data_IF_442742987671
#
_entry.id   IF_442742987671
#
_cell.length_a   1.000
_cell.length_b   1.000
_cell.length_c   1.000
_cell.angle_alpha   90.00
_cell.angle_beta   90.00
_cell.angle_gamma   90.00
#
_symmetry.space_group_name_H-M   'P 1'
#
loop_
_entity.id
_entity.type
_entity.pdbx_description
1 polymer ?
#
# COMPACT_ATOMS: atom_id res chain seq x y z
N UNK A 1 -12.99 -24.50 2.08
CA UNK A 1 -13.79 -23.29 2.71
C UNK A 1 -13.34 -22.10 2.03
N UNK A 2 -14.16 -21.87 0.88
CA UNK A 2 -13.45 -20.43 0.51
C UNK A 2 -13.88 -19.55 0.98
N UNK A 3 -12.70 -18.68 2.17
CA UNK A 3 -13.42 -17.44 2.61
C UNK A 3 -13.75 -16.81 1.51
N UNK A 4 -14.97 -15.85 2.27
CA UNK A 4 -16.00 -14.96 1.36
C UNK A 4 -15.45 -13.97 0.48
N UNK A 5 -15.04 -13.76 -0.71
CA UNK A 5 -14.48 -12.64 -1.58
C UNK A 5 -15.44 -11.65 -1.42
N UNK A 6 -15.04 -10.47 -0.79
CA UNK A 6 -15.43 -9.00 -0.81
C UNK A 6 -15.39 -8.44 -2.25
N UNK A 7 -16.41 -8.53 -2.31
CA UNK A 7 -16.77 -7.81 -3.86
C UNK A 7 -16.87 -6.36 -3.57
N UNK A 8 -15.45 -5.75 -4.01
CA UNK A 8 -15.61 -4.38 -3.94
C UNK A 8 -15.69 -3.59 -5.71
N UNK A 9 -17.02 -2.64 -5.40
CA UNK A 9 -17.51 -2.67 -6.34
C UNK A 9 -15.87 -1.42 -7.22
N UNK A 10 -15.61 -1.37 -8.22
CA UNK A 10 -14.54 -0.37 -8.25
C UNK A 10 -15.70 0.60 -9.69
N UNK A 11 -14.70 1.59 -9.69
CA UNK A 11 -15.24 2.82 -10.40
C UNK A 11 -14.29 3.52 -11.18
N UNK A 12 -14.35 3.71 -12.20
CA UNK A 12 -13.68 5.17 -12.77
C UNK A 12 -13.42 6.00 -12.42
N UNK A 13 -12.20 6.79 -12.07
CA UNK A 13 -11.65 7.74 -11.50
C UNK A 13 -11.42 9.14 -12.02
N UNK A 14 -12.86 10.04 -12.41
CA UNK A 14 -13.01 10.73 -12.69
C UNK A 14 -11.84 11.65 -12.91
N UNK A 15 -11.24 12.71 -13.89
CA UNK A 15 -10.10 13.25 -14.23
C UNK A 15 -10.75 14.98 -14.40
N UNK A 16 -11.92 15.37 -14.30
CA UNK A 16 -12.35 16.66 -14.31
C UNK A 16 -12.47 16.83 -12.77
N UNK A 17 -12.37 18.13 -12.15
CA UNK A 17 -12.51 18.61 -10.88
C UNK A 17 -13.51 18.59 -10.26
N UNK A 18 -14.69 19.11 -11.11
CA UNK A 18 -16.08 18.80 -10.44
C UNK A 18 -16.70 17.55 -10.12
N UNK A 19 -16.19 16.68 -11.08
CA UNK A 19 -16.48 15.16 -11.07
C UNK A 19 -15.60 14.38 -10.22
N UNK A 20 -14.51 14.57 -10.35
CA UNK A 20 -13.41 14.19 -8.79
C UNK A 20 -14.03 14.31 -7.59
N UNK A 21 -14.67 15.87 -7.23
CA UNK A 21 -15.19 16.26 -5.68
C UNK A 21 -16.17 15.32 -5.57
N UNK A 22 -17.33 15.06 -7.00
CA UNK A 22 -18.45 14.32 -6.60
C UNK A 22 -18.14 13.18 -6.20
N UNK A 23 -17.05 12.31 -6.96
CA UNK A 23 -16.68 10.80 -6.76
C UNK A 23 -16.12 10.72 -5.30
N UNK A 24 -15.29 11.90 -4.60
CA UNK A 24 -14.91 12.08 -3.20
C UNK A 24 -16.09 11.93 -2.24
N UNK A 25 -16.78 12.42 -2.74
CA UNK A 25 -17.99 12.73 -1.80
C UNK A 25 -19.26 11.51 -1.62
N UNK A 26 -19.71 11.06 -2.85
CA UNK A 26 -20.01 9.96 -3.10
C UNK A 26 -19.30 8.48 -2.51
N UNK A 27 -18.15 8.58 -2.38
CA UNK A 27 -16.96 7.02 -2.36
C UNK A 27 -16.96 6.76 -1.03
N UNK A 28 -17.93 6.74 0.23
CA UNK A 28 -18.26 6.33 1.36
C UNK A 28 -19.23 4.94 0.91
N UNK A 29 -19.77 4.96 0.05
CA UNK A 29 -20.67 3.80 -0.44
C UNK A 29 -19.71 2.68 -1.54
N UNK A 30 -18.95 2.95 -1.72
CA UNK A 30 -17.57 1.86 -2.53
C UNK A 30 -16.63 1.93 -1.56
N UNK A 31 -16.76 1.74 -0.01
CA UNK A 31 -16.83 1.53 1.39
C UNK A 31 -16.56 0.09 1.58
N UNK A 32 -16.09 -1.19 1.63
CA UNK A 32 -16.51 -2.69 1.70
C UNK A 32 -17.07 -2.63 3.05
N UNK A 33 -17.79 -3.31 3.12
CA UNK A 33 -19.15 -3.78 4.29
C UNK A 33 -18.15 -4.13 5.69
N UNK A 34 -17.04 -5.01 5.06
CA UNK A 34 -15.86 -5.28 6.39
C UNK A 34 -15.14 -4.68 6.57
N UNK A 35 -14.79 -3.45 5.92
CA UNK A 35 -13.99 -2.97 6.71
C UNK A 35 -14.87 -1.49 7.50
N UNK A 36 -14.27 -1.50 8.85
CA UNK A 36 -14.58 -0.79 9.77
C UNK A 36 -14.15 0.34 9.60
N UNK A 37 -14.99 1.83 9.43
CA UNK A 37 -14.17 3.25 9.10
C UNK A 37 -15.30 3.84 9.08
N UNK A 38 -14.80 5.19 9.67
CA UNK A 38 -15.57 6.79 9.57
C UNK A 38 -15.81 7.08 8.37
N UNK A 39 -16.85 7.46 7.71
CA UNK A 39 -16.65 8.71 7.08
C UNK A 39 -16.10 9.13 6.15
N UNK A 40 -15.86 10.23 7.04
CA UNK A 40 -14.60 11.12 6.76
C UNK A 40 -13.05 10.53 6.43
N UNK A 41 -12.98 9.58 7.42
CA UNK A 41 -11.52 8.76 7.33
C UNK A 41 -11.18 8.08 6.14
N UNK A 42 -12.55 7.58 5.43
CA UNK A 42 -12.40 6.75 3.93
C UNK A 42 -12.33 7.86 2.97
N UNK A 43 -13.09 8.97 3.24
CA UNK A 43 -13.24 9.90 1.73
C UNK A 43 -11.88 10.84 1.57
N UNK A 44 -10.94 10.84 3.02
CA UNK A 44 -10.07 11.47 3.54
C UNK A 44 -8.69 9.98 2.21
N UNK A 45 -9.35 9.43 2.42
CA UNK A 45 -8.48 8.28 1.85
C UNK A 45 -8.53 8.10 0.44
N UNK A 46 -9.30 8.28 0.20
CA UNK A 46 -9.97 7.90 -1.18
C UNK A 46 -9.42 9.57 -1.98
N UNK A 47 -9.71 10.29 -1.47
CA UNK A 47 -9.21 12.20 -2.03
C UNK A 47 -7.61 11.96 -2.10
N UNK A 48 -7.00 11.58 -1.15
CA UNK A 48 -5.20 11.25 -0.89
C UNK A 48 -4.94 10.52 -2.23
N UNK A 49 -5.72 9.21 -2.25
CA UNK A 49 -4.89 8.59 -3.66
C UNK A 49 -5.74 9.07 -4.82
N UNK A 50 -6.53 9.33 -5.47
CA UNK A 50 -6.96 10.03 -6.20
C UNK A 50 -6.45 11.21 -6.75
N UNK A 51 -5.58 12.09 -5.25
CA UNK A 51 -4.60 12.90 -5.82
C UNK A 51 -3.37 12.50 -6.19
N UNK A 52 -2.64 11.32 -5.92
CA UNK A 52 -1.46 10.78 -6.55
C UNK A 52 -0.26 10.80 -4.90
N UNK A 53 -0.93 11.17 -3.61
CA UNK A 53 -0.20 11.60 -2.77
C UNK A 53 -0.31 9.82 -2.40
N UNK A 54 1.35 9.72 -1.32
CA UNK A 54 1.13 8.77 -0.53
C UNK A 54 0.94 8.44 0.55
N UNK A 55 0.46 8.14 0.80
CA UNK A 55 -0.56 6.94 2.13
C UNK A 55 0.61 6.38 3.18
N UNK A 56 0.32 6.76 4.40
CA UNK A 56 1.08 5.65 5.39
C UNK A 56 -0.12 5.72 6.41
N UNK A 57 -0.80 4.37 6.27
CA UNK A 57 -1.79 3.84 7.56
C UNK A 57 -0.87 3.17 8.57
N UNK A 58 -1.18 4.04 9.83
CA UNK A 58 -1.02 3.50 10.80
C UNK A 58 -1.41 2.94 12.60
N UNK A 59 -0.90 2.40 12.84
CA UNK A 59 -1.67 1.78 14.19
C UNK A 59 -1.15 0.38 14.68
N UNK A 60 -1.70 0.14 15.85
CA UNK A 60 -1.72 -1.45 16.88
C UNK A 60 -1.69 -2.48 15.62
N UNK A 61 -1.11 -3.84 16.15
CA UNK A 61 -0.68 -4.92 14.87
C UNK A 61 -2.79 -5.43 15.21
N UNK A 62 -2.98 -6.37 13.88
CA UNK A 62 -4.64 -6.71 14.22
C UNK A 62 -5.41 -5.25 13.42
N UNK A 63 -5.37 -4.40 13.74
CA UNK A 63 -6.50 -2.89 13.89
C UNK A 63 -6.66 -2.96 12.27
N UNK A 64 -6.72 -3.91 11.36
CA UNK A 64 -7.24 -3.56 10.40
C UNK A 64 -6.54 -2.84 8.48
N UNK A 65 -5.09 -2.48 9.16
CA UNK A 65 -4.65 -1.91 7.97
C UNK A 65 -4.50 -2.33 6.96
N UNK A 66 -3.48 -3.67 6.88
CA UNK A 66 -3.52 -4.19 5.49
C UNK A 66 -4.93 -4.30 4.75
N UNK A 67 -6.20 -4.68 5.52
CA UNK A 67 -7.52 -4.71 5.27
C UNK A 67 -7.93 -3.79 4.02
N UNK A 68 -7.92 -2.30 4.65
CA UNK A 68 -8.13 -0.79 4.16
C UNK A 68 -7.37 -0.83 3.66
N UNK A 69 -5.94 -1.08 3.60
CA UNK A 69 -5.16 -0.24 2.41
C UNK A 69 -5.53 -0.86 0.77
N UNK A 70 -5.27 -2.33 0.83
CA UNK A 70 -6.57 -3.69 -0.15
C UNK A 70 -7.72 -3.09 -0.45
N UNK A 71 -8.31 -2.59 0.19
CA UNK A 71 -9.94 -2.65 -0.01
C UNK A 71 -10.16 -0.62 -0.78
N UNK A 72 -9.08 -0.31 -0.08
CA UNK A 72 -8.67 1.39 -0.13
C UNK A 72 -7.80 1.06 -2.39
N UNK A 73 -7.14 0.29 -2.28
CA UNK A 73 -6.30 -0.41 -3.24
C UNK A 73 -7.83 -0.82 -4.48
N UNK A 74 -8.49 -1.89 -4.17
CA UNK A 74 -9.48 -2.30 -5.03
C UNK A 74 -10.52 -1.18 -5.26
N UNK A 75 -10.87 -0.45 -4.74
CA UNK A 75 -12.20 0.34 -4.80
C UNK A 75 -11.85 1.71 -5.99
N UNK A 76 -10.22 1.57 -6.44
CA UNK A 76 -9.99 2.78 -7.46
C UNK A 76 -9.62 2.43 -8.87
N UNK A 77 -9.66 1.16 -9.19
CA UNK A 77 -10.09 0.06 -10.39
C UNK A 77 -8.71 0.79 -11.62
N UNK A 78 -7.37 0.52 -10.72
CA UNK A 78 -6.08 1.29 -11.37
C UNK A 78 -5.51 -0.31 -11.31
N UNK A 79 -4.54 -0.23 -12.32
CA UNK A 79 -3.37 -1.49 -11.73
C UNK A 79 -2.56 -1.36 -10.29
N UNK A 80 -2.90 -2.18 -9.96
CA UNK A 80 -2.02 -2.92 -9.05
C UNK A 80 -1.15 -3.54 -8.34
N UNK A 81 -0.11 -3.75 -7.24
CA UNK A 81 0.78 -4.30 -6.99
C UNK A 81 0.74 -4.23 -5.68
N UNK A 82 1.19 -5.29 -4.98
CA UNK A 82 1.61 -5.87 -3.35
C UNK A 82 3.10 -5.78 -3.50
N UNK A 83 3.43 -5.68 -2.11
CA UNK A 83 5.01 -5.91 -1.72
C UNK A 83 4.65 -6.14 -0.10
N UNK A 84 5.03 -7.28 0.73
CA UNK A 84 5.05 -7.39 1.64
C UNK A 84 7.01 -6.84 2.12
N UNK A 85 7.13 -5.88 2.95
CA UNK A 85 8.59 -5.52 3.14
C UNK A 85 8.69 -6.33 4.16
N UNK A 86 8.01 -6.41 5.49
CA UNK A 86 8.24 -7.13 6.47
C UNK A 86 8.75 -8.25 6.53
N UNK A 87 8.36 -9.49 5.36
CA UNK A 87 8.24 -10.77 4.96
C UNK A 87 10.18 -10.81 4.12
N UNK A 88 10.65 -9.87 3.26
CA UNK A 88 11.99 -9.35 2.53
C UNK A 88 12.98 -9.47 3.23
N UNK A 89 13.69 -9.82 3.07
CA UNK A 89 15.46 -10.50 3.76
C UNK A 89 16.43 -9.77 2.79
N UNK A 90 15.87 -9.62 1.22
CA UNK A 90 16.96 -9.28 0.52
C UNK A 90 16.07 -7.89 -0.38
N UNK A 91 16.42 -6.34 0.22
CA UNK A 91 15.26 -5.50 -0.09
C UNK A 91 16.07 -5.40 -1.80
N UNK A 92 17.03 -5.54 -2.12
CA UNK A 92 17.84 -4.75 -3.36
C UNK A 92 17.40 -5.88 -4.83
N UNK A 93 17.42 -7.15 -4.28
CA UNK A 93 16.60 -8.23 -5.04
C UNK A 93 15.25 -8.13 -5.17
N UNK A 94 14.35 -7.76 -4.48
CA UNK A 94 13.18 -7.36 -4.33
C UNK A 94 12.85 -6.13 -5.03
N UNK A 95 13.53 -5.04 -4.55
CA UNK A 95 12.84 -3.88 -5.12
C UNK A 95 13.55 -3.31 -6.84
N UNK A 96 14.85 -3.53 -6.70
CA UNK A 96 15.46 -3.39 -7.93
C UNK A 96 16.04 -4.81 -8.80
N UNK A 97 16.16 -5.42 -8.84
CA UNK A 97 16.21 -6.60 -9.19
C UNK A 97 17.46 -7.76 -9.25
N UNK A 98 17.90 -8.50 -9.92
CA UNK A 98 19.06 -9.43 -9.41
C UNK A 98 20.09 -9.84 -11.09
N UNK A 99 21.08 -9.96 -10.72
CA UNK A 99 21.87 -10.60 -11.58
C UNK A 99 22.26 -11.85 -11.86
N UNK A 100 21.87 -12.49 -12.85
CA UNK A 100 22.15 -13.91 -13.42
C UNK A 100 23.26 -13.86 -13.82
N UNK A 101 23.61 -15.33 -14.07
CA UNK A 101 24.72 -16.31 -15.33
C UNK A 101 23.71 -17.39 -15.99
N UNK A 102 23.88 -17.09 -17.05
CA UNK A 102 23.39 -18.06 -17.91
C UNK A 102 24.31 -18.65 -19.13
N UNK A 103 25.14 -20.10 -19.19
CA UNK A 103 25.59 -20.37 -19.75
C UNK A 103 25.44 -19.87 -21.13
N UNK A 104 24.69 -19.88 -21.73
CA UNK A 104 24.26 -19.24 -23.39
C UNK A 104 24.04 -17.76 -23.66
N UNK A 105 23.55 -17.00 -22.48
CA UNK A 105 23.77 -15.68 -22.68
C UNK A 105 24.55 -14.85 -21.90
N UNK A 106 25.46 -15.47 -20.69
CA UNK A 106 26.52 -14.59 -19.73
C UNK A 106 26.03 -14.58 -18.87
N UNK A 107 26.29 -13.11 -18.20
CA UNK A 107 25.78 -12.44 -17.05
C UNK A 107 24.69 -11.13 -17.41
N UNK A 108 23.30 -11.42 -16.99
CA UNK A 108 22.55 -10.81 -17.74
C UNK A 108 21.74 -10.25 -16.22
N UNK A 109 20.91 -8.77 -16.11
CA UNK A 109 20.29 -8.20 -15.30
C UNK A 109 19.03 -8.52 -15.09
N UNK A 110 18.46 -8.98 -14.54
CA UNK A 110 16.84 -8.55 -14.30
C UNK A 110 15.96 -8.37 -13.59
N UNK A 111 15.13 -6.96 -14.35
CA UNK A 111 14.15 -6.17 -12.88
C UNK A 111 13.58 -7.25 -12.45
N UNK A 112 13.24 -6.25 -11.31
CA UNK A 112 11.92 -6.56 -10.55
C UNK A 112 10.96 -6.75 -10.78
N UNK A 113 9.95 -6.48 -10.25
CA UNK A 113 8.41 -6.96 -10.60
C UNK A 113 8.13 -5.30 -9.49
N UNK A 114 8.44 -4.71 -9.36
CA UNK A 114 8.96 -3.38 -8.55
C UNK A 114 9.18 -2.24 -9.11
N UNK A 115 9.97 -2.85 -10.44
CA UNK A 115 10.43 -1.75 -11.50
C UNK A 115 9.68 -1.33 -12.27
N UNK A 116 8.85 -2.98 -12.34
CA UNK A 116 7.68 -2.89 -13.56
C UNK A 116 6.44 -1.75 -13.07
N UNK A 117 6.81 -2.08 -11.56
CA UNK A 117 5.26 -1.13 -11.01
C UNK A 117 5.39 0.04 -10.76
N UNK A 118 6.81 0.92 -10.80
CA UNK A 118 6.87 2.04 -10.76
C UNK A 118 6.53 2.78 -12.43
N UNK A 119 7.19 1.86 -13.49
CA UNK A 119 6.78 2.67 -14.41
C UNK A 119 5.64 2.15 -15.14
N UNK A 120 4.44 1.39 -14.24
CA UNK A 120 2.95 1.19 -14.71
C UNK A 120 2.62 2.81 -14.48
N UNK A 121 2.10 3.59 -15.52
CA UNK A 121 0.91 5.07 -15.46
C UNK A 121 -0.32 4.59 -14.28
N UNK A 122 -0.63 5.62 -13.19
CA UNK A 122 -2.03 4.92 -12.57
C UNK A 122 -1.74 4.17 -11.22
N UNK A 123 -0.28 3.38 -11.38
CA UNK A 123 -0.83 2.36 -10.69
C UNK A 123 -0.66 2.61 -9.21
N UNK A 124 -1.29 1.48 -8.55
CA UNK A 124 -1.31 1.37 -6.92
C UNK A 124 -0.29 0.30 -6.65
N UNK A 125 0.47 1.22 -5.56
CA UNK A 125 1.56 0.09 -5.50
C UNK A 125 1.11 0.50 -3.58
N UNK A 126 1.29 -1.34 -3.03
CA UNK A 126 0.89 -1.44 -1.94
C UNK A 126 1.94 -1.81 -1.04
N UNK A 127 2.54 -1.11 -0.11
CA UNK A 127 3.91 -1.38 0.23
C UNK A 127 3.20 -1.94 2.10
N UNK A 128 3.22 -2.95 2.48
CA UNK A 128 2.97 -3.59 3.78
C UNK A 128 4.04 -4.22 4.36
N UNK A 129 3.59 -3.87 5.65
CA UNK A 129 4.69 -3.92 6.57
C UNK A 129 5.51 -3.26 6.35
N UNK A 130 5.89 -1.52 6.06
CA UNK A 130 6.79 -0.74 6.14
C UNK A 130 8.11 -1.28 7.12
N UNK A 131 7.23 -0.95 8.14
CA UNK A 131 7.90 -0.61 10.03
C UNK A 131 8.91 -1.71 10.02
N UNK A 132 8.97 -2.70 9.37
CA UNK A 132 9.69 -4.15 9.95
C UNK A 132 10.72 -4.38 8.95
N UNK A 133 10.55 -3.63 7.21
CA UNK A 133 11.22 -3.71 6.57
C UNK A 133 12.87 -3.54 6.94
N UNK A 134 13.67 -4.02 6.04
CA UNK A 134 15.16 -3.82 6.09
C UNK A 134 15.22 -2.01 5.90
N UNK A 135 16.50 -1.68 6.55
CA UNK A 135 16.91 -0.55 6.43
C UNK A 135 17.16 0.41 5.10
N UNK A 136 17.80 -0.81 4.06
CA UNK A 136 18.25 -0.50 2.57
C UNK A 136 16.55 -0.32 1.89
N UNK A 137 15.77 -0.95 1.69
CA UNK A 137 14.42 -0.84 1.62
C UNK A 137 13.74 0.53 1.66
N UNK A 138 14.39 1.11 2.92
CA UNK A 138 13.79 2.37 3.37
C UNK A 138 14.81 3.52 2.26
N UNK A 139 16.15 2.86 2.57
CA UNK A 139 16.73 4.00 1.42
C UNK A 139 16.38 3.85 -0.13
N UNK A 140 16.51 3.11 -0.45
CA UNK A 140 15.87 2.73 -1.96
C UNK A 140 14.60 3.43 -2.21
N UNK A 141 13.78 3.29 -1.30
CA UNK A 141 12.08 3.97 -1.44
C UNK A 141 12.38 5.68 -1.14
N UNK A 142 13.50 5.96 -0.17
CA UNK A 142 13.13 7.65 -0.39
C UNK A 142 13.48 8.68 -1.68
N UNK A 143 14.02 7.94 -2.74
CA UNK A 143 14.15 8.68 -3.87
C UNK A 143 12.63 8.39 -4.71
N UNK A 144 12.23 7.46 -4.92
CA UNK A 144 10.93 6.78 -5.04
C UNK A 144 9.75 7.51 -4.67
N UNK A 145 10.03 7.37 -3.30
CA UNK A 145 8.70 8.50 -2.72
C UNK A 145 8.66 10.15 -2.81
N UNK A 146 9.81 10.55 -3.34
CA UNK A 146 9.94 12.48 -3.36
C UNK A 146 8.86 12.50 -3.90
N UNK A 147 8.77 13.88 -3.93
CA UNK A 147 7.33 14.37 -3.94
C UNK A 147 8.19 15.70 -5.49
N UNK A 148 9.21 15.70 -5.65
CA UNK A 148 9.52 16.20 -6.41
C UNK A 148 9.79 15.54 -7.64
N UNK A 149 10.87 14.82 -7.64
CA UNK A 149 11.59 13.49 -8.84
C UNK A 149 11.68 12.49 -7.94
N UNK A 150 10.95 12.17 -8.90
CA UNK A 150 10.70 10.11 -8.13
C UNK A 150 11.43 9.29 -9.28
N UNK A 151 12.35 8.35 -8.96
CA UNK A 151 12.74 7.91 -9.65
C UNK A 151 14.10 6.79 -8.49
N UNK A 152 13.96 5.57 -9.36
CA UNK A 152 14.70 4.48 -8.97
C UNK A 152 16.17 4.61 -9.51
N UNK A 153 17.39 3.55 -8.70
CA UNK A 153 18.78 3.73 -9.76
C UNK A 153 18.93 2.34 -9.66
N UNK A 154 19.33 2.12 -10.46
CA UNK A 154 19.61 0.34 -11.00
C UNK A 154 21.21 0.04 -11.06
N UNK A 155 21.96 0.26 -9.75
CA UNK A 155 23.33 0.35 -9.82
C UNK A 155 24.00 -0.60 -10.01
N UNK A 156 23.09 -2.24 -10.35
CA UNK A 156 23.21 -3.00 -10.83
C UNK A 156 23.29 -3.39 -12.67
N UNK A 157 22.75 -2.75 -12.75
CA UNK A 157 22.51 -2.52 -14.32
C UNK A 157 23.86 -2.07 -14.82
N UNK A 158 24.84 -2.63 -15.93
CA UNK A 158 25.37 -2.20 -16.23
C UNK A 158 25.73 -0.82 -16.82
N UNK A 159 25.05 0.30 -16.69
CA UNK A 159 25.37 1.53 -17.26
C UNK A 159 24.51 2.68 -15.79
N UNK A 160 24.61 2.13 -14.53
CA UNK A 160 23.75 3.31 -13.53
C UNK A 160 22.30 4.06 -14.24
N UNK A 161 21.83 2.79 -14.49
CA UNK A 161 20.23 3.47 -14.92
C UNK A 161 19.76 4.50 -13.99
N UNK A 162 18.84 4.87 -14.18
CA UNK A 162 17.73 5.09 -13.42
C UNK A 162 16.50 5.54 -14.02
N UNK A 163 15.35 4.80 -13.21
CA UNK A 163 14.21 4.54 -14.00
C UNK A 163 13.02 5.77 -12.78
N UNK A 164 12.52 6.45 -14.15
CA UNK A 164 11.65 7.19 -13.25
C UNK A 164 10.20 6.94 -13.28
N UNK A 165 9.00 7.36 -12.15
CA UNK A 165 8.59 6.53 -11.95
C UNK A 165 7.26 7.55 -12.69
N UNK A 166 6.05 6.77 -13.27
CA UNK A 166 5.13 6.68 -13.92
C UNK A 166 4.08 7.68 -13.14
N UNK A 167 3.62 8.72 -14.19
CA UNK A 167 3.00 9.56 -13.74
C UNK A 167 1.47 8.95 -12.96
N UNK A 168 0.96 9.19 -12.12
CA UNK A 168 -0.27 9.08 -11.50
C UNK A 168 0.22 8.24 -10.16
N UNK A 169 1.15 7.11 -10.72
CA UNK A 169 1.54 6.01 -9.36
C UNK A 169 1.48 6.86 -7.99
N UNK A 170 0.33 6.24 -7.54
CA UNK A 170 0.56 6.24 -5.52
C UNK A 170 0.98 4.86 -4.88
N UNK A 171 1.62 5.47 -3.92
CA UNK A 171 2.03 4.56 -2.73
C UNK A 171 0.97 4.03 -1.95
N UNK A 172 0.67 3.23 -1.40
CA UNK A 172 -0.13 3.12 -0.11
C UNK A 172 0.65 1.92 0.86
N UNK A 173 0.93 2.13 2.26
CA UNK A 173 1.72 1.80 2.83
C UNK A 173 0.99 1.37 4.16
N UNK A 174 1.60 0.53 5.17
CA UNK A 174 0.85 0.05 6.18
C UNK A 174 2.20 -0.38 7.14
N UNK A 175 2.20 0.46 8.43
CA UNK A 175 3.40 0.34 9.72
C UNK A 175 2.47 0.09 10.57
N UNK A 176 3.61 -0.67 11.63
CA UNK A 176 3.11 -0.56 13.21
C UNK A 176 3.69 0.68 14.02
N UNK A 177 2.85 1.73 14.57
CA UNK A 177 3.75 2.65 15.13
C UNK A 177 3.67 2.35 16.85
N UNK A 178 4.32 2.22 17.68
CA UNK A 178 4.38 2.38 18.82
C UNK A 178 5.29 1.69 19.63
N UNK A 179 5.40 1.77 21.27
CA UNK A 179 6.75 1.62 22.27
C UNK A 179 6.32 0.08 22.75
N UNK A 180 5.57 -0.33 21.87
CA UNK A 180 4.94 -1.89 22.35
C UNK A 180 5.85 -3.07 21.41
N UNK A 181 6.30 -2.85 20.20
CA UNK A 181 6.09 -3.30 19.17
C UNK A 181 8.05 -3.33 19.52
N UNK A 182 8.75 -4.67 19.64
CA UNK A 182 9.83 -4.68 19.84
C UNK A 182 10.76 -5.57 18.93
N UNK A 183 9.91 -5.45 17.60
CA UNK A 183 10.44 -6.06 16.75
C UNK A 183 10.40 -5.13 15.11
N UNK A 184 9.65 -3.44 15.50
CA UNK A 184 9.86 -2.99 14.91
C UNK A 184 10.96 -1.42 15.01
N UNK A 185 11.34 -1.59 14.31
CA UNK A 185 12.52 -0.61 14.02
C UNK A 185 11.69 0.87 14.18
N UNK A 186 12.73 1.80 14.57
CA UNK A 186 11.83 3.22 14.15
C UNK A 186 12.13 3.90 13.24
N UNK A 187 11.22 4.66 12.26
CA UNK A 187 11.07 4.39 11.20
C UNK A 187 11.86 5.77 11.03
N UNK A 188 13.06 6.13 10.11
CA UNK A 188 13.42 7.01 9.75
C UNK A 188 12.30 8.28 9.54
N UNK A 189 12.37 9.84 9.93
CA UNK A 189 11.65 10.73 9.80
C UNK A 189 11.10 11.27 8.41
N UNK A 190 12.51 11.18 7.78
CA UNK A 190 12.50 11.90 6.68
C UNK A 190 11.60 11.05 5.72
N UNK A 191 11.72 9.38 5.64
CA UNK A 191 11.16 8.62 4.67
C UNK A 191 9.39 8.79 5.34
N UNK A 192 8.73 8.67 7.09
CA UNK A 192 7.57 9.23 6.73
C UNK A 192 6.88 10.36 6.58
N UNK A 193 7.69 11.69 6.56
CA UNK A 193 7.66 13.02 5.86
C UNK A 193 7.12 12.84 4.27
N UNK A 194 7.85 11.53 3.70
CA UNK A 194 7.01 11.74 2.29
C UNK A 194 5.59 11.33 1.73
N UNK A 195 4.76 10.88 3.10
CA UNK A 195 3.48 9.78 3.08
C UNK A 195 2.87 11.27 3.92
N UNK A 196 1.47 10.66 3.38
CA UNK A 196 0.05 11.42 4.37
C UNK A 196 -0.16 10.61 5.19
N UNK A 197 -0.04 10.88 6.49
CA UNK A 197 -0.32 9.62 8.11
C UNK A 197 -1.69 9.66 7.65
N UNK A 198 -1.93 8.30 8.30
CA UNK A 198 -3.48 7.95 8.50
C UNK A 198 -3.40 6.91 9.55
N UNK A 199 -3.87 7.22 10.81
CA UNK A 199 -3.70 6.65 11.76
C UNK A 199 -5.40 5.63 11.91
N UNK A 200 -5.04 4.30 12.17
CA UNK A 200 -5.98 3.39 12.26
C UNK A 200 -6.81 3.57 13.35
N UNK A 201 -8.25 3.73 13.56
CA UNK A 201 -8.76 3.45 15.27
C UNK A 201 -8.86 2.30 15.31
N UNK A 202 -8.74 1.49 16.79
CA UNK A 202 -9.15 0.58 17.63
C UNK A 202 -10.39 0.68 17.34
N UNK A 203 -10.65 -1.20 16.76
CA UNK A 203 -11.98 -1.55 16.81
C UNK A 203 -13.15 -1.31 18.12
N UNK A 204 -14.14 -0.85 18.40
CA UNK A 204 -14.88 -0.80 19.79
C UNK A 204 -15.17 -2.00 19.57
N UNK A 205 -15.59 -3.09 20.92
CA UNK A 205 -16.13 -4.25 21.21
C UNK A 205 -17.18 -4.59 20.24
N UNK A 206 -17.97 -3.23 20.06
CA UNK A 206 -19.39 -3.19 18.96
C UNK A 206 -19.19 -3.87 17.85
N UNK A 207 -18.21 -2.50 17.14
CA UNK A 207 -17.74 -2.91 15.84
C UNK A 207 -16.34 -3.99 15.54
N UNK A 208 -15.71 -4.43 16.49
CA UNK A 208 -15.28 -5.82 16.19
C UNK A 208 -16.28 -7.08 16.68
N UNK A 209 -17.69 -7.22 17.34
CA UNK A 209 -18.33 -7.95 17.30
C UNK A 209 -19.18 -8.09 16.22
N UNK A 210 -19.40 -6.55 15.54
CA UNK A 210 -20.12 -6.66 14.46
C UNK A 210 -19.52 -6.78 12.83
N UNK A 211 -17.94 -6.67 13.32
CA UNK A 211 -17.33 -7.66 12.39
C UNK A 211 -17.07 -9.22 11.84
N UNK A 212 -16.89 -9.73 13.01
CA UNK A 212 -16.93 -11.48 13.28
C UNK A 212 -18.61 -11.73 12.95
N UNK A 213 -19.58 -11.13 13.10
CA UNK A 213 -20.64 -11.62 12.90
C UNK A 213 -20.95 -11.31 11.15
N UNK A 214 -20.58 -10.32 10.39
CA UNK A 214 -20.38 -10.43 9.04
C UNK A 214 -19.01 -11.13 8.73
N UNK A 215 -18.22 -11.51 8.98
CA UNK A 215 -16.93 -12.88 8.56
C UNK A 215 -17.35 -14.45 8.99
N UNK A 216 -18.13 -14.50 9.63
CA UNK A 216 -18.76 -15.38 10.04
C UNK A 216 -20.05 -15.84 10.41
N UNK A 217 -21.19 -15.48 9.65
CA UNK A 217 -22.10 -15.19 9.45
C UNK A 217 -23.25 -16.89 10.06
N UNK A 218 -22.24 -17.56 10.51
CA UNK A 218 -23.01 -19.11 10.52
C UNK A 218 -22.66 -19.58 11.78
N UNK A 219 -21.65 -18.40 12.61
CA UNK A 219 -21.12 -19.00 13.73
C UNK A 219 -22.32 -18.51 14.69
N UNK A 220 -22.54 -18.95 16.22
CA UNK A 220 -23.48 -18.78 17.21
C UNK A 220 -22.85 -17.58 17.90
N UNK A 221 -24.11 -16.48 17.88
CA UNK A 221 -23.51 -15.16 18.69
C UNK A 221 -23.17 -15.61 20.01
N UNK A 222 -23.14 -16.79 20.81
CA UNK A 222 -22.61 -16.81 22.16
C UNK A 222 -21.07 -17.59 21.76
N UNK A 223 -20.56 -17.43 20.45
CA UNK A 223 -19.63 -18.48 20.53
C UNK A 223 -18.87 -17.16 19.83
N UNK A 224 -19.00 -15.50 19.62
CA UNK A 224 -18.36 -14.72 18.77
C UNK A 224 -18.30 -13.74 20.00
#
# INVERSE_FOLDING_TARGET
>A
SSTPQVVVPSVDVPTDHSEVLNFIHSSYSLKPQGLVMKELKWKYLVRSAVRGKNILMTGPAGCGKTMAAKSLVNSLDRPDFYFNLGATQDPRATLIGNVHFDKKKGTYFSESLFVKAIQTPNAVILLDELSRAHPDAWNILMTVLDSGQRYLRLDESNGQETIDVADGVTFVATANIGNEYTSTRVMDKALMDRFIIVEMDVLSDEEEFGLLQYMFPHVDNGLL
#
